data_IF_748965232851
#
_entry.id   IF_748965232851
#
_cell.length_a   1.000
_cell.length_b   1.000
_cell.length_c   1.000
_cell.angle_alpha   90.00
_cell.angle_beta   90.00
_cell.angle_gamma   90.00
#
_symmetry.space_group_name_H-M   'P 1'
#
loop_
_entity.id
_entity.type
_entity.pdbx_description
1 polymer ?
#
# COMPACT_ATOMS: atom_id res chain seq x y z
N UNK A 1 -0.60 -16.50 -2.15
CA UNK A 1 -1.85 -16.16 -2.06
C UNK A 1 -1.46 -14.69 -2.47
N UNK A 2 -2.99 -14.21 -2.39
CA UNK A 2 -2.58 -12.73 -2.87
C UNK A 2 -3.64 -11.85 -1.48
N UNK A 3 -2.77 -10.90 -1.62
CA UNK A 3 -3.14 -10.14 -0.08
C UNK A 3 -3.88 -8.50 -0.65
N UNK A 4 -4.28 -8.17 -0.17
CA UNK A 4 -5.04 -6.93 -0.29
C UNK A 4 -5.13 -5.41 1.02
N UNK A 5 -3.78 -4.97 0.03
CA UNK A 5 -2.90 -3.38 1.01
C UNK A 5 -4.41 -2.98 1.71
N UNK A 6 -4.18 -2.86 3.13
CA UNK A 6 -5.56 -2.11 3.71
C UNK A 6 -5.31 -0.33 3.62
N UNK A 7 -4.02 -0.27 3.20
CA UNK A 7 -4.03 1.37 2.85
C UNK A 7 -4.45 1.62 2.17
N UNK A 8 -4.18 1.36 0.35
CA UNK A 8 -4.63 1.85 -0.99
C UNK A 8 -5.54 0.86 -1.55
N UNK A 9 -6.14 -0.21 -1.06
CA UNK A 9 -6.69 -1.71 -1.80
C UNK A 9 -5.85 -2.13 -2.80
N UNK A 10 -4.32 -2.48 -2.77
CA UNK A 10 -3.65 -3.29 -4.30
C UNK A 10 -4.02 -4.39 -4.04
N UNK A 11 -4.58 -4.94 -4.84
CA UNK A 11 -5.25 -6.22 -4.05
C UNK A 11 -3.90 -7.47 -4.99
N UNK A 12 -2.77 -6.76 -4.96
CA UNK A 12 -1.62 -8.31 -4.97
C UNK A 12 -0.65 -8.22 -4.41
N UNK A 13 -0.88 -7.87 -2.87
CA UNK A 13 0.78 -8.30 -2.01
C UNK A 13 1.14 -9.61 -2.27
N UNK A 14 2.21 -9.65 -2.06
CA UNK A 14 2.94 -11.25 -1.99
C UNK A 14 2.59 -11.86 -0.54
N UNK A 15 2.68 -11.25 0.20
CA UNK A 15 2.19 -11.52 1.68
C UNK A 15 1.47 -10.96 2.35
N UNK A 16 0.89 -11.33 3.19
CA UNK A 16 -0.13 -10.80 4.50
C UNK A 16 0.44 -9.66 4.61
N UNK A 17 -0.03 -8.57 4.86
CA UNK A 17 0.27 -7.35 6.00
C UNK A 17 0.58 -7.17 7.23
N UNK A 18 0.16 -8.41 7.73
CA UNK A 18 -0.04 -8.82 9.38
C UNK A 18 -0.18 -10.05 9.22
N UNK A 19 0.79 -11.05 10.12
CA UNK A 19 0.42 -11.93 10.40
C UNK A 19 -0.85 -12.10 12.25
N UNK A 20 -0.59 -13.89 12.20
CA UNK A 20 -2.30 -13.59 13.08
C UNK A 20 -1.78 -13.47 14.82
N UNK A 21 0.19 -13.24 14.87
CA UNK A 21 0.15 -12.62 16.16
C UNK A 21 0.41 -11.03 15.66
N UNK A 22 0.25 -10.53 14.85
CA UNK A 22 0.11 -8.97 14.80
C UNK A 22 1.84 -8.38 14.16
N UNK A 23 3.01 -9.16 13.68
CA UNK A 23 4.07 -8.95 12.73
C UNK A 23 3.60 -8.46 12.26
N UNK A 24 4.88 -7.32 11.43
CA UNK A 24 4.66 -6.85 10.26
C UNK A 24 5.23 -7.82 8.69
N UNK A 25 5.03 -7.75 7.66
CA UNK A 25 5.63 -8.67 6.54
C UNK A 25 6.91 -8.20 6.20
N UNK A 26 6.73 -7.46 6.30
CA UNK A 26 8.22 -6.09 6.08
C UNK A 26 8.07 -6.08 4.56
N UNK A 27 6.96 -6.41 3.94
CA UNK A 27 6.58 -6.47 2.40
C UNK A 27 6.33 -4.24 2.20
N UNK A 28 7.36 -4.07 1.08
CA UNK A 28 6.52 -2.93 0.82
C UNK A 28 5.24 -2.38 -0.53
N UNK A 29 4.08 -2.13 0.63
CA UNK A 29 3.16 -2.15 -1.18
C UNK A 29 3.76 -1.35 -2.28
N UNK A 30 3.34 -2.17 -3.57
CA UNK A 30 4.01 -1.25 -4.80
C UNK A 30 3.44 -0.07 -5.07
N UNK A 31 1.88 0.15 -4.88
CA UNK A 31 0.79 1.23 -5.03
C UNK A 31 1.30 2.06 -4.01
N UNK A 32 0.86 1.97 -2.91
CA UNK A 32 1.39 3.09 -1.94
C UNK A 32 2.50 3.60 -1.26
N UNK A 33 3.42 2.33 -1.16
CA UNK A 33 4.73 2.32 -0.60
C UNK A 33 4.51 2.27 0.62
N UNK A 34 3.81 1.87 1.43
CA UNK A 34 3.89 1.68 2.71
C UNK A 34 4.78 -0.30 3.11
N UNK A 35 5.34 0.45 3.85
CA UNK A 35 6.35 -0.29 4.57
C UNK A 35 5.31 -1.53 6.16
N UNK A 36 5.06 -2.74 5.91
CA UNK A 36 4.37 -3.62 7.13
C UNK A 36 5.40 -3.80 7.78
N UNK A 37 5.26 -3.31 9.65
CA UNK A 37 6.16 -3.46 10.24
C UNK A 37 7.00 -2.33 10.37
N UNK A 38 7.13 -1.06 9.71
CA UNK A 38 8.24 -0.49 9.37
C UNK A 38 7.24 1.12 9.38
N UNK A 39 6.42 1.67 8.87
CA UNK A 39 5.73 2.62 8.37
C UNK A 39 4.71 2.62 9.55
N UNK A 40 4.80 1.21 10.23
CA UNK A 40 3.10 1.22 11.18
C UNK A 40 4.22 1.47 12.61
N UNK A 41 4.78 0.23 12.65
CA UNK A 41 4.81 0.24 14.25
C UNK A 41 6.49 0.89 14.45
N UNK A 42 7.51 1.19 13.58
CA UNK A 42 8.71 1.82 14.00
C UNK A 42 8.33 3.74 13.67
N UNK A 43 8.02 3.86 12.65
CA UNK A 43 7.74 4.79 12.40
C UNK A 43 6.03 6.21 13.07
N UNK A 44 5.57 4.91 13.18
CA UNK A 44 3.74 5.34 14.05
C UNK A 44 2.72 5.78 13.10
N UNK A 45 2.38 5.12 11.43
CA UNK A 45 1.67 5.98 11.00
C UNK A 45 0.91 4.63 10.64
N UNK A 46 -1.03 5.47 11.32
CA UNK A 46 -1.77 4.17 10.65
C UNK A 46 -1.78 4.18 9.34
N UNK A 47 -2.80 3.17 8.66
CA UNK A 47 -3.17 2.84 8.04
C UNK A 47 -3.58 3.83 6.97
N UNK A 48 -4.84 4.61 7.83
CA UNK A 48 -5.41 5.75 7.12
C UNK A 48 -4.48 7.20 6.94
N UNK A 49 -3.71 7.40 8.24
CA UNK A 49 -3.22 8.54 8.15
C UNK A 49 -1.97 8.67 7.20
N UNK A 50 -1.46 7.10 6.27
CA UNK A 50 -0.82 7.22 5.14
C UNK A 50 -1.68 7.31 4.09
N UNK A 51 -2.42 6.67 3.92
CA UNK A 51 -3.52 6.95 2.98
C UNK A 51 -3.88 8.41 2.47
N UNK A 52 -3.83 9.29 3.85
CA UNK A 52 -4.02 10.69 3.41
C UNK A 52 -2.82 11.02 3.08
N UNK A 53 -1.78 10.72 3.35
CA UNK A 53 -0.31 11.47 2.71
C UNK A 53 -0.57 11.54 1.41
N UNK A 54 -0.54 9.53 1.51
CA UNK A 54 -0.56 9.19 0.07
C UNK A 54 -1.65 9.66 -1.33
N UNK A 55 -2.78 10.18 -1.11
CA UNK A 55 -3.63 10.72 -1.77
C UNK A 55 -3.59 12.11 -1.89
N UNK A 56 -2.92 13.09 -0.58
CA UNK A 56 -2.55 14.62 -1.06
C UNK A 56 -1.24 14.53 -1.33
N UNK A 57 -0.40 13.68 -2.21
CA UNK A 57 0.42 13.42 -2.69
C UNK A 57 0.46 13.05 -4.37
N UNK A 58 -0.70 12.80 -4.84
CA UNK A 58 -1.43 12.68 -5.88
C UNK A 58 -1.56 11.44 -6.03
N UNK A 59 -1.56 10.27 -5.22
CA UNK A 59 -1.73 8.73 -5.33
C UNK A 59 -0.72 8.22 -6.07
N UNK A 60 0.36 8.96 -6.45
CA UNK A 60 1.13 8.00 -7.11
C UNK A 60 1.82 6.86 -7.22
N UNK A 61 2.17 5.80 -7.96
CA UNK A 61 2.88 4.41 -8.11
C UNK A 61 4.13 4.98 -7.17
N UNK A 62 4.46 3.77 -6.22
CA UNK A 62 5.53 4.24 -5.41
C UNK A 62 6.86 4.40 -5.97
N UNK A 63 6.91 3.95 -7.28
CA UNK A 63 8.66 4.18 -7.95
C UNK A 63 8.24 4.86 -9.31
N UNK A 64 7.31 5.14 -9.38
CA UNK A 64 6.83 6.10 -10.68
C UNK A 64 8.07 6.89 -11.17
N UNK A 65 8.81 7.64 -10.39
CA UNK A 65 9.67 8.33 -10.84
C UNK A 65 11.07 7.75 -11.38
N UNK A 66 11.32 6.43 -11.06
CA UNK A 66 12.09 5.85 -11.29
C UNK A 66 11.91 4.75 -12.83
N UNK A 67 10.63 4.63 -12.95
CA UNK A 67 9.95 3.65 -13.74
C UNK A 67 10.40 2.11 -13.77
N UNK A 68 10.69 1.80 -12.66
CA UNK A 68 11.52 0.71 -11.95
C UNK A 68 9.92 -0.42 -11.31
N UNK A 69 9.29 -1.24 -12.02
CA UNK A 69 8.20 -1.98 -11.56
C UNK A 69 7.00 -1.18 -11.97
N UNK A 70 6.59 -0.85 -12.85
CA UNK A 70 5.56 -0.03 -13.16
C UNK A 70 3.97 -0.80 -12.48
N UNK A 71 3.68 0.83 -12.65
CA UNK A 71 2.10 -0.41 -12.44
C UNK A 71 1.37 -1.12 -13.41
N UNK A 72 0.18 -1.96 -12.66
CA UNK A 72 -0.20 -2.57 -13.90
C UNK A 72 -1.16 -1.81 -15.10
N UNK A 73 -0.77 -2.62 -16.41
CA UNK A 73 -1.82 -1.73 -17.45
C UNK A 73 -3.36 -1.05 -16.99
N UNK A 74 -4.08 -0.21 -17.41
CA UNK A 74 -4.86 0.50 -16.51
C UNK A 74 -5.31 0.24 -15.50
N UNK A 75 -4.16 0.46 -14.52
CA UNK A 75 -4.38 0.49 -12.66
C UNK A 75 -4.69 2.32 -12.58
N UNK A 76 -5.66 2.22 -11.48
CA UNK A 76 -6.42 3.62 -11.04
C UNK A 76 -6.33 3.45 -10.05
N UNK A 77 -5.71 4.20 -9.21
CA UNK A 77 -5.72 4.59 -7.44
C UNK A 77 -6.91 4.96 -6.94
N UNK A 78 -7.60 5.52 -7.85
CA UNK A 78 -9.82 5.41 -7.26
C UNK A 78 -9.74 4.50 -7.27
N UNK A 79 -10.03 3.54 -7.81
CA UNK A 79 -10.83 2.28 -8.44
C UNK A 79 -9.93 1.09 -6.97
N UNK A 80 -8.72 1.42 -6.56
CA UNK A 80 -8.21 0.38 -5.71
C UNK A 80 -8.71 1.13 -4.29
N UNK A 81 -9.61 2.44 -3.56
CA UNK A 81 -9.39 2.87 -2.55
C UNK A 81 -11.21 2.49 -2.49
N UNK A 82 -12.38 2.82 -3.59
CA UNK A 82 -13.49 1.71 -4.09
C UNK A 82 -13.28 0.57 -3.25
N UNK A 83 -11.98 -0.41 -3.27
CA UNK A 83 -12.47 -1.68 -3.14
C UNK A 83 -11.76 -1.76 -1.74
N UNK A 84 -11.88 -0.92 -1.05
CA UNK A 84 -11.69 -0.93 0.26
C UNK A 84 -12.69 -0.25 0.98
N UNK A 85 -13.65 0.34 0.01
CA UNK A 85 -14.80 1.12 1.21
C UNK A 85 -14.52 2.54 1.03
N UNK A 86 -13.14 3.13 0.53
CA UNK A 86 -12.66 4.40 0.99
C UNK A 86 -13.06 5.51 -0.27
#
# INVERSE_FOLDING_TARGET
>A
MIYTCPVCGFPSLDELPRSESGGGSYEICPSCGFEFGYTDDDQGYSYEQWRKVWIKKGMKWRNEETGIGNPPPEWDPVKQLEGIGV
#
